data_IF_949845626882
#
_entry.id   IF_949845626882
#
_cell.length_a   1.000
_cell.length_b   1.000
_cell.length_c   1.000
_cell.angle_alpha   90.00
_cell.angle_beta   90.00
_cell.angle_gamma   90.00
#
_symmetry.space_group_name_H-M   'P 1'
#
loop_
_entity.id
_entity.type
_entity.pdbx_description
1 polymer ?
#
# COMPACT_ATOMS: atom_id res chain seq x y z
N UNK A 1 -17.72 -8.87 -16.71
CA UNK A 1 -16.74 -8.81 -15.61
C UNK A 1 -17.34 -7.41 -14.53
N UNK A 2 -17.47 -7.46 -13.62
CA UNK A 2 -17.95 -6.44 -12.41
C UNK A 2 -16.58 -5.27 -12.70
N UNK A 3 -16.85 -3.79 -13.21
CA UNK A 3 -15.95 -3.04 -13.12
C UNK A 3 -16.29 -2.61 -12.21
N UNK A 4 -15.38 -2.43 -10.73
CA UNK A 4 -15.29 -1.18 -9.37
C UNK A 4 -14.13 0.03 -10.30
N UNK A 5 -15.00 1.06 -9.84
CA UNK A 5 -14.75 2.56 -10.34
C UNK A 5 -13.98 2.84 -8.43
N UNK A 6 -12.65 2.91 -8.62
CA UNK A 6 -11.73 3.17 -7.51
C UNK A 6 -11.58 4.34 -7.73
N UNK A 7 -11.83 5.65 -7.01
CA UNK A 7 -11.72 6.66 -7.11
C UNK A 7 -10.52 7.25 -5.84
N UNK A 8 -9.54 8.14 -6.06
CA UNK A 8 -8.08 7.91 -5.98
C UNK A 8 -8.56 9.94 -5.33
N UNK A 9 -8.17 10.07 -4.43
CA UNK A 9 -8.16 11.41 -3.21
C UNK A 9 -6.73 11.83 -3.07
N UNK A 10 -6.44 13.03 -2.86
CA UNK A 10 -4.64 13.50 -2.32
C UNK A 10 -4.90 15.04 -2.67
N UNK A 11 -4.14 15.97 -1.49
CA UNK A 11 -3.56 16.40 -1.12
C UNK A 11 -2.83 17.58 -2.20
N UNK A 12 -2.46 16.86 -3.13
CA UNK A 12 -1.51 17.45 -4.69
C UNK A 12 -1.47 16.54 -5.24
N UNK A 13 -1.58 17.10 -6.40
CA UNK A 13 -0.84 16.12 -7.82
C UNK A 13 0.25 15.05 -7.47
N UNK A 14 0.88 15.23 -6.11
CA UNK A 14 2.65 14.47 -6.17
C UNK A 14 1.65 13.24 -5.47
N UNK A 15 1.32 13.83 -4.51
CA UNK A 15 0.66 12.88 -3.64
C UNK A 15 -0.78 11.74 -4.66
N UNK A 16 -1.33 11.99 -5.45
CA UNK A 16 -1.94 11.50 -6.04
C UNK A 16 -1.50 10.40 -6.94
N UNK A 17 -0.09 11.20 -7.85
CA UNK A 17 0.61 10.14 -8.68
C UNK A 17 1.20 9.27 -7.74
N UNK A 18 1.79 9.52 -7.01
CA UNK A 18 2.44 8.41 -5.69
C UNK A 18 1.15 7.47 -5.46
N UNK A 19 -0.07 7.69 -5.21
CA UNK A 19 -1.27 6.76 -5.25
C UNK A 19 -2.18 5.99 -6.01
N UNK A 20 -1.68 6.63 -6.91
CA UNK A 20 -1.91 5.71 -8.42
C UNK A 20 -0.92 4.65 -8.51
N UNK A 21 0.38 5.00 -9.00
CA UNK A 21 1.78 4.19 -8.97
C UNK A 21 1.63 3.06 -7.97
N UNK A 22 0.89 3.24 -6.63
CA UNK A 22 0.88 1.99 -5.52
C UNK A 22 -0.33 1.39 -5.69
N UNK A 23 -1.29 2.01 -6.21
CA UNK A 23 -2.61 0.92 -6.75
C UNK A 23 -2.23 -0.06 -8.27
N UNK A 24 -1.62 0.92 -9.19
CA UNK A 24 -1.26 0.08 -10.44
C UNK A 24 -0.17 -1.07 -10.08
N UNK A 25 0.76 -1.18 -8.94
CA UNK A 25 1.20 -1.97 -8.70
C UNK A 25 0.88 -3.08 -7.64
N UNK A 26 -0.50 -2.45 -6.96
CA UNK A 26 -0.91 -3.62 -6.42
C UNK A 26 -2.22 -4.23 -7.02
N UNK A 27 -2.39 -3.83 -8.12
CA UNK A 27 -3.34 -4.64 -9.49
C UNK A 27 -2.32 -5.47 -9.99
N UNK A 28 -1.17 -5.76 -10.20
CA UNK A 28 -0.41 -6.80 -10.97
C UNK A 28 -0.16 -7.84 -9.72
N UNK A 29 -0.72 -7.78 -8.73
CA UNK A 29 -0.64 -8.92 -7.23
C UNK A 29 -1.70 -10.06 -7.79
N UNK A 30 -1.37 -11.17 -7.53
CA UNK A 30 -2.31 -12.49 -7.53
C UNK A 30 -3.24 -11.99 -6.63
N UNK A 31 -4.30 -12.81 -5.94
CA UNK A 31 -5.66 -12.93 -5.37
C UNK A 31 -4.65 -13.17 -3.80
N UNK A 32 -4.13 -13.69 -4.32
CA UNK A 32 -3.38 -14.81 -2.40
C UNK A 32 -2.28 -13.68 -2.19
N UNK A 33 -1.22 -13.16 -2.81
CA UNK A 33 -0.71 -11.96 -2.53
C UNK A 33 -1.32 -11.03 -1.85
N UNK A 34 -2.20 -10.11 -2.56
CA UNK A 34 -3.49 -9.08 -1.88
C UNK A 34 -4.07 -9.48 -1.11
N UNK A 35 -4.26 -10.99 -0.79
CA UNK A 35 -4.78 -11.34 0.67
C UNK A 35 -3.45 -11.23 1.73
N UNK A 36 -2.56 -11.52 1.63
CA UNK A 36 -1.41 -11.46 2.54
C UNK A 36 -1.23 -10.10 2.67
N UNK A 37 -0.92 -9.16 1.67
CA UNK A 37 -0.75 -7.31 1.79
C UNK A 37 -2.40 -6.86 2.97
N UNK A 38 -3.38 -7.38 2.65
CA UNK A 38 -4.92 -7.19 3.39
C UNK A 38 -4.28 -7.64 5.09
N UNK A 39 -3.51 -8.68 5.03
CA UNK A 39 -3.04 -9.19 6.31
C UNK A 39 -2.35 -8.09 7.40
N UNK A 40 -1.54 -7.50 6.26
CA UNK A 40 -0.12 -6.62 6.96
C UNK A 40 -1.06 -5.36 7.37
N UNK A 41 -1.54 -4.80 6.21
CA UNK A 41 -2.12 -2.65 6.64
C UNK A 41 -2.87 -3.59 7.94
N UNK A 42 -4.03 -4.68 8.25
CA UNK A 42 -4.76 -4.70 9.34
C UNK A 42 -4.01 -5.20 10.73
N UNK A 43 -2.83 -5.09 10.47
CA UNK A 43 -1.82 -5.52 12.15
C UNK A 43 -1.71 -4.09 12.29
N UNK A 44 -1.76 -3.86 13.32
CA UNK A 44 -1.54 -2.51 14.27
C UNK A 44 -0.03 -2.50 14.50
N UNK A 45 1.14 -3.67 13.81
CA UNK A 45 2.32 -3.96 14.23
C UNK A 45 3.14 -3.33 13.11
N UNK A 46 2.26 -3.63 11.73
CA UNK A 46 2.66 -3.37 10.37
C UNK A 46 2.52 -1.93 10.26
N UNK A 47 1.39 -1.28 10.98
CA UNK A 47 1.09 0.26 10.76
C UNK A 47 2.10 1.16 11.69
N UNK A 48 2.41 0.41 12.79
CA UNK A 48 3.32 1.08 13.64
C UNK A 48 5.04 1.23 12.41
N UNK A 49 4.92 0.71 11.85
CA UNK A 49 5.88 0.31 10.70
C UNK A 49 6.48 1.34 9.89
N UNK A 50 4.86 1.47 8.82
CA UNK A 50 4.34 2.10 7.85
C UNK A 50 4.41 3.78 8.64
N UNK A 51 4.09 4.28 9.79
CA UNK A 51 3.64 5.02 10.10
C UNK A 51 4.77 6.31 11.17
N UNK A 52 6.00 5.06 10.41
CA UNK A 52 7.70 6.06 11.11
C UNK A 52 8.39 5.35 10.00
N UNK A 53 9.15 6.55 9.70
CA UNK A 53 9.97 6.91 8.61
C UNK A 53 11.49 5.64 9.22
N UNK A 54 11.89 5.82 10.46
CA UNK A 54 12.97 4.93 11.35
C UNK A 54 12.66 3.92 11.47
N UNK A 55 11.46 3.43 11.95
CA UNK A 55 11.04 1.80 11.78
C UNK A 55 10.77 1.59 10.19
N UNK A 56 10.20 1.91 9.31
CA UNK A 56 10.43 1.62 8.12
C UNK A 56 11.96 1.35 7.42
N UNK A 57 12.67 2.22 7.85
CA UNK A 57 14.12 1.73 7.06
C UNK A 57 14.67 1.04 7.21
N UNK A 58 14.55 0.64 8.93
CA UNK A 58 14.95 -0.60 9.28
C UNK A 58 14.24 -1.97 9.10
N UNK A 59 13.06 -1.97 8.43
CA UNK A 59 12.16 -3.07 8.30
C UNK A 59 12.62 -3.08 7.02
N UNK A 60 12.94 -2.11 5.86
CA UNK A 60 13.69 -2.24 4.75
C UNK A 60 15.19 -2.96 4.53
N UNK A 61 15.54 -3.08 5.85
CA UNK A 61 17.06 -3.05 5.85
C UNK A 61 16.87 -5.03 5.90
N UNK A 62 16.44 -5.29 6.48
CA UNK A 62 15.91 -6.80 7.15
C UNK A 62 15.15 -7.47 5.73
N UNK A 63 14.54 -6.94 4.73
CA UNK A 63 13.54 -7.54 3.78
C UNK A 63 14.80 -7.65 2.92
#
# INVERSE_FOLDING_TARGET
MAQSNITLSAGSDMELLTRKNAIDALNALTTDQLKRVLKLIKSPKAIAYLSSDIKFKTLQTFL
#
